data_IF_253632180415
#
_entry.id   IF_253632180415
#
_cell.length_a   1.000
_cell.length_b   1.000
_cell.length_c   1.000
_cell.angle_alpha   90.00
_cell.angle_beta   90.00
_cell.angle_gamma   90.00
#
_symmetry.space_group_name_H-M   'P 1'
#
loop_
_entity.id
_entity.type
_entity.pdbx_description
1 polymer ?
#
# COMPACT_ATOMS: atom_id res chain seq x y z
N UNK A 1 34.17 12.21 13.53
CA UNK A 1 32.66 11.83 13.74
C UNK A 1 32.23 12.14 12.14
N UNK A 2 32.58 11.34 11.43
CA UNK A 2 31.85 11.73 9.91
C UNK A 2 30.27 11.39 9.95
N UNK A 3 29.72 12.12 10.46
CA UNK A 3 28.11 12.24 9.84
C UNK A 3 27.88 11.77 8.72
N UNK A 4 28.25 10.39 8.14
CA UNK A 4 27.45 9.92 6.88
C UNK A 4 25.93 10.20 7.18
N UNK A 5 25.54 10.80 5.76
CA UNK A 5 24.49 11.00 5.46
C UNK A 5 23.28 9.98 5.86
N UNK A 6 22.58 9.94 6.98
CA UNK A 6 21.63 8.80 6.84
C UNK A 6 20.90 8.60 5.56
N UNK A 7 20.72 8.05 4.55
CA UNK A 7 19.79 8.16 3.61
C UNK A 7 18.44 7.78 3.93
N UNK A 8 17.65 8.92 4.28
CA UNK A 8 16.49 8.64 4.80
C UNK A 8 15.94 7.32 3.80
N UNK A 9 15.07 6.33 4.14
CA UNK A 9 14.56 5.48 3.56
C UNK A 9 13.44 6.28 2.90
N UNK A 10 13.44 6.21 1.38
CA UNK A 10 11.99 6.81 1.26
C UNK A 10 10.78 5.70 1.14
N UNK A 11 9.78 6.14 2.38
CA UNK A 11 8.69 5.18 1.96
C UNK A 11 7.96 5.52 1.34
N UNK A 12 7.54 4.41 0.99
CA UNK A 12 6.04 4.38 -0.53
C UNK A 12 5.55 5.36 0.03
N UNK A 13 4.77 6.18 -0.73
CA UNK A 13 3.51 6.70 -0.50
C UNK A 13 2.31 5.93 -0.92
N UNK A 14 1.86 5.28 -0.16
CA UNK A 14 0.56 4.50 -0.51
C UNK A 14 -0.76 5.65 0.18
N UNK A 15 -1.84 5.38 -0.83
CA UNK A 15 -2.94 6.38 -0.82
C UNK A 15 -3.67 5.35 0.07
N UNK A 16 -3.75 6.45 1.29
CA UNK A 16 -4.31 5.79 2.69
C UNK A 16 -5.60 6.01 2.32
N UNK A 17 -6.78 6.47 1.85
CA UNK A 17 -7.91 6.15 1.46
C UNK A 17 -8.55 4.76 0.79
N UNK A 18 -7.04 4.15 0.19
CA UNK A 18 -7.56 2.62 -0.58
C UNK A 18 -7.06 1.90 0.69
N UNK A 19 -5.67 2.55 1.58
CA UNK A 19 -5.87 1.34 3.00
C UNK A 19 -6.42 1.18 4.10
N UNK A 20 -7.50 2.34 4.14
CA UNK A 20 -8.92 2.76 4.72
C UNK A 20 -9.46 1.69 4.44
N UNK A 21 -10.10 1.26 3.14
CA UNK A 21 -10.95 0.67 2.29
C UNK A 21 -10.60 -0.83 2.62
N UNK A 22 -9.74 -1.36 2.62
CA UNK A 22 -8.73 -2.40 2.38
C UNK A 22 -8.85 -3.11 4.01
N UNK A 23 -8.30 -1.74 4.62
CA UNK A 23 -8.67 -2.40 6.51
C UNK A 23 -10.11 -2.43 6.67
N UNK A 24 -11.33 -1.60 6.25
CA UNK A 24 -12.70 -2.26 6.33
C UNK A 24 -13.17 -3.21 5.83
N UNK A 25 -12.47 -4.06 4.49
CA UNK A 25 -12.87 -5.22 4.13
C UNK A 25 -12.26 -6.30 4.16
N UNK A 26 -10.60 -6.42 5.12
CA UNK A 26 -10.29 -6.99 5.48
C UNK A 26 -10.61 -7.60 6.60
N UNK A 27 -10.65 -6.18 7.25
CA UNK A 27 -10.10 -6.29 8.95
C UNK A 27 -9.13 -6.57 9.80
N UNK A 28 -7.95 -6.47 9.07
CA UNK A 28 -6.96 -6.75 9.03
C UNK A 28 -6.49 -4.94 9.63
N UNK A 29 -4.90 -5.29 10.28
CA UNK A 29 -4.20 -3.85 10.79
C UNK A 29 -3.81 -3.13 9.52
N UNK A 30 -3.42 -1.73 9.49
CA UNK A 30 -2.97 -1.07 8.53
C UNK A 30 -1.43 -1.54 8.36
N UNK A 31 -1.08 -2.15 9.57
CA UNK A 31 0.45 -2.91 9.42
C UNK A 31 0.61 -3.96 8.65
N UNK A 32 -0.64 -4.97 8.55
CA UNK A 32 -0.50 -6.34 7.69
C UNK A 32 -0.80 -5.79 6.61
N UNK A 33 -1.68 -4.74 6.16
CA UNK A 33 -1.54 -4.30 4.21
C UNK A 33 -0.42 -3.62 4.34
N UNK A 34 0.37 -3.06 5.00
CA UNK A 34 1.78 -2.17 4.09
C UNK A 34 2.66 -3.40 4.44
N UNK A 35 2.73 -4.27 5.02
CA UNK A 35 3.81 -5.26 5.16
C UNK A 35 3.23 -6.19 3.92
N UNK A 36 2.41 -6.33 3.38
CA UNK A 36 1.14 -7.18 2.17
C UNK A 36 1.75 -6.29 1.38
N UNK A 37 1.47 -4.73 1.03
CA UNK A 37 2.13 -4.23 -0.39
C UNK A 37 3.69 -4.15 -0.43
N UNK A 38 4.57 -4.35 0.74
CA UNK A 38 6.04 -4.22 0.39
C UNK A 38 6.05 -5.54 -0.28
N UNK A 39 5.44 -6.26 0.25
CA UNK A 39 6.00 -7.98 -0.24
C UNK A 39 6.51 -8.96 0.93
N UNK A 40 6.07 -8.39 2.25
CA UNK A 40 6.92 -9.20 3.26
C UNK A 40 5.63 -10.19 3.81
N UNK A 41 4.70 -10.03 3.02
CA UNK A 41 4.07 -11.42 3.06
C UNK A 41 3.22 -11.93 2.17
N UNK A 42 3.19 -13.99 2.48
CA UNK A 42 2.79 -14.22 1.16
C UNK A 42 1.64 -14.51 1.41
N UNK A 43 0.53 -14.89 2.52
CA UNK A 43 -0.57 -15.80 2.95
C UNK A 43 -1.29 -15.36 1.60
N UNK A 44 -2.51 -15.75 1.53
CA UNK A 44 -3.58 -15.92 0.53
C UNK A 44 -4.05 -14.14 1.05
N UNK A 45 -4.35 -13.55 2.21
CA UNK A 45 -4.97 -12.52 1.96
C UNK A 45 -4.31 -11.13 2.30
N UNK A 46 -2.88 -11.35 2.18
CA UNK A 46 -1.94 -10.83 1.13
C UNK A 46 -2.13 -10.39 0.20
N UNK A 47 -1.71 -11.63 -0.56
CA UNK A 47 -1.97 -11.69 -2.28
C UNK A 47 -3.36 -10.92 -2.62
N UNK A 48 -4.32 -11.29 -2.00
CA UNK A 48 -5.77 -10.18 -2.26
C UNK A 48 -6.04 -8.90 -1.85
N UNK A 49 -4.97 -8.45 -0.90
CA UNK A 49 -5.19 -7.22 -0.61
C UNK A 49 -4.11 -6.30 -1.72
N UNK A 50 -3.16 -7.09 -2.31
CA UNK A 50 -2.10 -6.73 -2.97
C UNK A 50 -2.67 -5.85 -4.71
N UNK A 51 -3.52 -7.30 -5.00
CA UNK A 51 -4.67 -7.12 -6.06
C UNK A 51 -5.37 -6.09 -6.00
N UNK A 52 -5.94 -5.82 -4.84
CA UNK A 52 -7.17 -4.98 -4.34
C UNK A 52 -6.82 -3.60 -4.61
N UNK A 53 -5.74 -3.41 -3.76
CA UNK A 53 -4.87 -2.56 -3.70
C UNK A 53 -4.44 -1.39 -5.35
N UNK A 54 -3.85 -2.28 -6.19
CA UNK A 54 -3.67 -2.08 -7.57
C UNK A 54 -5.06 -1.92 -8.78
N UNK A 55 -6.36 -2.39 -8.29
CA UNK A 55 -7.55 -2.64 -9.06
C UNK A 55 -7.60 -1.20 -8.25
N UNK A 56 -7.84 -0.82 -7.45
CA UNK A 56 -7.99 0.49 -6.93
C UNK A 56 -7.36 1.32 -7.70
N UNK A 57 -6.16 1.66 -7.61
CA UNK A 57 -5.15 2.20 -7.84
C UNK A 57 -5.31 2.75 -9.57
N UNK A 58 -5.62 1.90 -10.19
CA UNK A 58 -5.68 1.66 -11.50
C UNK A 58 -7.10 2.47 -11.78
N UNK A 59 -8.37 2.12 -11.41
CA UNK A 59 -9.61 3.31 -11.01
C UNK A 59 -9.52 4.35 -11.18
N UNK A 60 -9.17 4.74 -9.83
CA UNK A 60 -9.25 6.19 -9.66
C UNK A 60 -8.02 7.09 -10.57
N UNK A 61 -6.89 6.59 -11.20
CA UNK A 61 -6.25 6.84 -11.79
C UNK A 61 -6.91 7.23 -13.27
N UNK A 62 -7.70 6.34 -13.61
CA UNK A 62 -8.77 6.41 -14.97
C UNK A 62 -9.60 7.50 -14.78
N UNK A 63 -10.24 7.28 -13.10
CA UNK A 63 -10.93 8.38 -13.31
C UNK A 63 -10.82 9.80 -13.38
N UNK A 64 -9.57 10.13 -12.91
CA UNK A 64 -8.38 10.82 -12.98
C UNK A 64 -7.96 11.78 -14.67
N UNK A 65 -7.62 10.44 -15.17
CA UNK A 65 -7.55 10.99 -16.21
C UNK A 65 -8.70 11.21 -17.56
N UNK A 66 -9.70 11.23 -17.20
CA UNK A 66 -10.90 11.79 -17.76
C UNK A 66 -11.52 12.93 -17.47
N UNK A 67 -10.95 13.54 -16.34
CA UNK A 67 -11.57 14.86 -15.86
C UNK A 67 -9.89 15.40 -16.37
#
# INVERSE_FOLDING_TARGET
MDKSTKKTKQYNIYNKDIIRKLRKKYGTSPHFIYASLRGDRTSETSIKICEDYRKAEVEINKTLAKI
#
